data_IF_346377626572
#
_entry.id   IF_346377626572
#
_cell.length_a   1.000
_cell.length_b   1.000
_cell.length_c   1.000
_cell.angle_alpha   90.00
_cell.angle_beta   90.00
_cell.angle_gamma   90.00
#
_symmetry.space_group_name_H-M   'P 1'
#
loop_
_entity.id
_entity.type
_entity.pdbx_description
1 polymer ?
#
# COMPACT_ATOMS: atom_id res chain seq x y z
N UNK A 1 2.94 -21.03 -10.64
CA UNK A 1 2.34 -21.68 -9.78
C UNK A 1 2.33 -21.87 -8.44
N UNK A 2 1.47 -22.71 -7.40
CA UNK A 2 2.00 -23.10 -6.39
C UNK A 2 2.82 -24.79 -6.63
N UNK A 3 3.55 -25.08 -5.83
CA UNK A 3 4.76 -26.27 -5.37
C UNK A 3 4.86 -26.49 -3.94
N UNK A 4 5.93 -27.89 -3.70
CA UNK A 4 6.37 -27.68 -2.50
C UNK A 4 7.08 -26.38 -1.48
N UNK A 5 7.24 -25.44 -1.94
CA UNK A 5 8.49 -24.42 -1.72
C UNK A 5 8.16 -23.01 -2.33
N UNK A 6 6.91 -22.80 -2.70
CA UNK A 6 6.15 -21.65 -3.35
C UNK A 6 4.87 -21.98 -3.21
N UNK A 7 4.24 -20.84 -2.50
CA UNK A 7 2.71 -20.67 -2.58
C UNK A 7 2.38 -19.62 -3.80
N UNK A 8 1.40 -19.16 -4.73
CA UNK A 8 1.44 -18.23 -5.54
C UNK A 8 -0.29 -18.14 -5.00
N UNK A 9 -0.36 -16.83 -4.74
CA UNK A 9 -1.72 -16.17 -4.35
C UNK A 9 -2.57 -15.60 -5.50
N UNK A 10 -3.37 -15.66 -6.04
CA UNK A 10 -4.56 -15.26 -7.31
C UNK A 10 -5.16 -13.97 -6.37
N UNK A 11 -5.67 -12.90 -7.54
CA UNK A 11 -6.86 -12.05 -7.12
C UNK A 11 -6.63 -11.59 -5.22
N UNK A 12 -5.40 -11.70 -5.00
CA UNK A 12 -4.81 -10.49 -3.69
C UNK A 12 -5.96 -9.31 -3.60
N UNK A 13 -6.09 -9.28 -2.16
CA UNK A 13 -6.81 -8.03 -2.07
C UNK A 13 -6.23 -7.34 -0.65
N UNK A 14 -6.37 -6.44 -0.19
CA UNK A 14 -5.82 -5.57 1.03
C UNK A 14 -6.31 -6.36 2.35
N UNK A 15 -7.43 -7.80 2.07
CA UNK A 15 -7.29 -8.43 3.66
C UNK A 15 -6.27 -9.64 3.30
N UNK A 16 -6.12 -9.92 2.03
CA UNK A 16 -5.20 -10.77 2.01
C UNK A 16 -3.56 -10.72 2.15
N UNK A 17 -3.12 -9.34 3.32
CA UNK A 17 -2.13 -8.89 4.24
C UNK A 17 -1.88 -9.60 5.06
N UNK A 18 -0.98 -10.32 6.05
CA UNK A 18 -1.13 -11.42 7.08
C UNK A 18 0.21 -11.65 7.10
N UNK A 19 0.19 -12.96 8.60
CA UNK A 19 1.24 -13.32 8.27
C UNK A 19 1.12 -14.97 7.47
N UNK A 20 1.87 -15.62 7.02
CA UNK A 20 1.84 -16.80 6.15
C UNK A 20 2.73 -17.40 6.29
N UNK A 21 2.33 -18.66 7.01
CA UNK A 21 3.40 -19.70 7.58
C UNK A 21 3.21 -21.22 6.40
N UNK A 22 4.27 -21.52 6.53
CA UNK A 22 5.09 -22.48 5.70
C UNK A 22 5.19 -23.42 6.83
N UNK A 23 4.87 -25.12 6.72
CA UNK A 23 5.07 -26.13 7.78
C UNK A 23 4.80 -27.53 7.15
N UNK A 24 6.15 -28.64 7.82
CA UNK A 24 6.41 -29.49 7.11
C UNK A 24 5.88 -30.13 8.41
N UNK A 25 5.44 -30.93 8.21
CA UNK A 25 5.41 -32.55 9.44
C UNK A 25 5.70 -33.49 8.94
N UNK A 26 6.32 -34.72 9.76
CA UNK A 26 6.94 -36.18 9.95
C UNK A 26 5.54 -36.72 10.15
N UNK A 27 5.19 -37.55 9.46
CA UNK A 27 4.61 -38.76 10.00
C UNK A 27 4.96 -39.65 11.21
N UNK A 28 4.17 -40.95 11.34
CA UNK A 28 4.00 -42.07 12.10
C UNK A 28 5.62 -42.69 11.88
N UNK A 29 6.57 -42.92 13.05
CA UNK A 29 6.22 -43.15 14.11
C UNK A 29 6.67 -41.87 15.36
N UNK A 30 6.98 -41.09 14.40
CA UNK A 30 7.67 -39.89 15.15
C UNK A 30 6.53 -38.21 14.84
N UNK A 31 5.72 -37.85 15.22
CA UNK A 31 4.80 -36.68 14.58
C UNK A 31 6.01 -35.39 14.86
N UNK A 32 6.48 -35.10 14.07
CA UNK A 32 7.47 -33.64 14.11
C UNK A 32 6.91 -32.84 13.68
N UNK A 33 7.13 -30.87 13.82
CA UNK A 33 6.78 -30.48 12.89
C UNK A 33 7.75 -29.05 12.91
N UNK A 34 8.06 -28.64 11.97
CA UNK A 34 8.74 -27.57 11.23
C UNK A 34 8.10 -26.43 10.78
N UNK A 35 8.67 -25.30 11.08
CA UNK A 35 7.89 -23.72 10.40
C UNK A 35 8.77 -23.18 10.02
N UNK A 36 8.36 -22.23 9.04
CA UNK A 36 8.56 -21.02 8.87
C UNK A 36 7.44 -19.65 8.56
N UNK A 37 7.69 -18.26 8.98
CA UNK A 37 6.74 -17.61 8.88
C UNK A 37 7.01 -16.55 7.89
N UNK A 38 6.14 -15.65 7.36
CA UNK A 38 6.76 -14.40 6.19
C UNK A 38 5.61 -13.74 6.64
N UNK A 39 5.68 -12.18 6.65
CA UNK A 39 4.65 -11.35 6.71
C UNK A 39 4.55 -10.79 5.12
N UNK A 40 3.44 -10.85 4.68
CA UNK A 40 3.32 -10.18 3.18
C UNK A 40 1.76 -9.06 3.54
N UNK A 41 2.96 -8.00 2.86
CA UNK A 41 1.73 -7.04 3.23
C UNK A 41 1.19 -6.19 1.67
N UNK A 42 -0.14 -6.07 1.16
CA UNK A 42 -0.74 -6.03 0.43
C UNK A 42 -0.68 -4.36 0.30
N UNK A 43 -0.27 -3.55 -0.97
CA UNK A 43 -0.37 -2.31 -0.44
C UNK A 43 -1.14 -1.93 -2.01
N UNK A 44 -1.91 -0.39 -1.94
CA UNK A 44 -2.92 -0.18 -3.35
C UNK A 44 -2.30 1.03 -3.29
N UNK A 45 -1.89 1.35 -4.36
CA UNK A 45 -1.67 2.88 -4.77
C UNK A 45 -2.84 3.57 -5.31
N UNK A 46 -2.26 5.19 -4.89
CA UNK A 46 -3.06 5.89 -5.73
C UNK A 46 -3.35 5.69 -7.31
N UNK A 47 -4.39 5.76 -7.92
CA UNK A 47 -4.63 5.34 -9.18
C UNK A 47 -4.30 6.38 -10.38
N UNK A 48 -4.28 7.80 -9.61
CA UNK A 48 -4.67 8.93 -10.07
C UNK A 48 -3.67 10.12 -9.23
N UNK A 49 -3.15 11.31 -10.22
CA UNK A 49 -2.20 11.68 -9.76
C UNK A 49 -3.21 12.61 -8.53
N UNK A 50 -2.06 13.09 -7.65
CA UNK A 50 -3.62 14.46 -6.41
C UNK A 50 -3.71 15.50 -7.47
N UNK A 51 -5.47 16.04 -6.80
CA UNK A 51 -5.72 17.01 -7.68
C UNK A 51 -6.07 18.12 -6.28
N UNK A 52 -5.69 19.53 -6.98
CA UNK A 52 -5.81 20.60 -6.07
C UNK A 52 -7.06 21.02 -6.61
N UNK A 53 -7.90 21.68 -5.48
CA UNK A 53 -9.17 22.47 -5.67
C UNK A 53 -8.81 23.39 -5.07
N UNK A 54 -10.08 24.15 -4.90
CA UNK A 54 -10.33 25.94 -4.45
C UNK A 54 -9.21 27.07 -4.71
N UNK A 55 -8.91 26.37 -5.97
CA UNK A 55 -7.97 28.11 -7.17
C UNK A 55 -9.05 29.02 -7.39
N UNK A 56 -8.78 29.97 -7.06
CA UNK A 56 -9.53 31.57 -7.78
C UNK A 56 -8.98 31.71 -8.55
N UNK A 57 -9.76 32.49 -9.75
CA UNK A 57 -9.11 33.20 -11.22
C UNK A 57 -8.09 33.76 -11.17
N UNK A 58 -7.94 34.97 -9.98
CA UNK A 58 -7.21 36.27 -9.98
C UNK A 58 -6.70 35.62 -8.31
N UNK A 59 -5.41 36.06 -8.39
CA UNK A 59 -4.50 36.18 -7.39
C UNK A 59 -3.47 37.41 -7.61
N UNK A 60 -3.73 38.24 -5.98
CA UNK A 60 -2.88 39.75 -5.97
C UNK A 60 -1.78 38.93 -5.23
N UNK A 61 -0.44 39.89 -5.24
CA UNK A 61 0.68 39.69 -4.22
C UNK A 61 0.26 39.86 -3.38
N UNK A 62 0.60 38.83 -1.77
CA UNK A 62 -0.21 39.00 -0.71
C UNK A 62 -1.08 38.26 -0.42
N UNK A 63 -1.80 37.78 -1.01
CA UNK A 63 -3.00 36.59 -1.03
C UNK A 63 -2.64 35.38 -0.47
N UNK A 64 -3.63 35.05 0.82
CA UNK A 64 -3.20 33.81 1.53
C UNK A 64 -4.14 32.49 0.09
N UNK A 65 -3.47 31.61 -0.29
CA UNK A 65 -4.26 30.67 -1.14
C UNK A 65 -4.37 29.31 -0.22
N UNK A 66 -5.94 29.45 0.03
CA UNK A 66 -6.52 28.04 0.40
C UNK A 66 -7.41 27.25 -0.19
N UNK A 67 -6.20 26.36 -0.47
CA UNK A 67 -6.12 25.26 -1.40
C UNK A 67 -6.27 24.37 -0.55
N UNK A 68 -6.94 22.58 -1.80
CA UNK A 68 -7.06 21.69 -0.86
C UNK A 68 -6.21 20.98 -1.84
N UNK A 69 -5.15 19.82 -1.46
CA UNK A 69 -4.83 18.58 -2.94
C UNK A 69 -5.09 16.51 -2.01
N UNK A 70 -5.90 16.87 -3.01
CA UNK A 70 -6.24 15.38 -2.36
C UNK A 70 -5.78 14.15 -3.35
N UNK A 71 -5.19 13.49 -2.65
CA UNK A 71 -5.07 11.81 -3.31
C UNK A 71 -6.13 11.29 -3.53
N UNK A 72 -6.39 10.32 -4.46
CA UNK A 72 -6.95 9.28 -4.70
C UNK A 72 -6.88 8.19 -3.28
N UNK A 73 -7.85 7.29 -3.60
CA UNK A 73 -7.80 5.98 -2.22
C UNK A 73 -6.44 5.17 -2.46
N UNK A 74 -5.87 4.70 -1.25
CA UNK A 74 -4.32 4.34 -1.36
C UNK A 74 -4.43 3.49 0.01
N UNK A 75 -3.49 2.67 0.08
CA UNK A 75 -3.03 2.12 1.17
C UNK A 75 -2.21 1.60 1.40
N UNK A 76 -0.76 2.16 2.08
CA UNK A 76 -0.99 3.25 2.84
C UNK A 76 -1.77 4.44 2.44
N UNK A 77 -2.09 5.35 3.56
CA UNK A 77 -2.69 6.33 3.24
C UNK A 77 -1.59 7.69 2.24
N UNK A 78 -1.92 8.09 1.16
CA UNK A 78 -0.94 8.99 0.38
C UNK A 78 -0.04 10.40 1.73
N UNK A 79 1.02 10.06 0.79
CA UNK A 79 2.05 11.32 1.58
C UNK A 79 2.10 12.67 0.78
N UNK A 80 0.97 13.23 0.76
CA UNK A 80 1.01 14.72 0.00
C UNK A 80 2.13 15.95 0.54
N UNK A 81 2.77 16.51 -0.70
CA UNK A 81 3.67 17.61 -0.54
C UNK A 81 2.99 18.42 -1.48
N UNK A 82 3.05 19.78 -1.04
CA UNK A 82 3.62 21.18 -1.70
C UNK A 82 4.32 21.52 -2.22
N UNK A 83 4.12 21.69 -3.62
CA UNK A 83 5.71 22.37 -4.08
C UNK A 83 4.99 23.88 -4.60
N UNK A 84 5.50 25.19 -4.69
CA UNK A 84 5.01 26.38 -5.38
C UNK A 84 6.35 26.50 -6.42
N UNK A 85 6.39 26.60 -7.77
CA UNK A 85 6.75 26.91 -8.64
C UNK A 85 8.33 25.72 -8.72
N UNK A 86 8.06 24.76 -8.38
CA UNK A 86 9.55 23.78 -7.77
C UNK A 86 9.84 24.29 -6.83
N UNK A 87 8.98 24.86 -5.49
CA UNK A 87 10.03 24.90 -4.10
C UNK A 87 8.83 24.17 -3.27
N UNK A 88 9.55 23.49 -2.43
CA UNK A 88 9.13 23.17 -1.38
C UNK A 88 7.96 24.02 -0.81
#
# INVERSE_FOLDING_TARGET
MSDSQQVFLRHVSLRTSGLYRCEVSAEAPSFTSVHGDGHMEVISLPQEDPQITGEEKVYASGDILALNCTSSKSFPPARLKWFINGVP
#
